data_IF_611769643249
#
_entry.id   IF_611769643249
#
_cell.length_a   1.000
_cell.length_b   1.000
_cell.length_c   1.000
_cell.angle_alpha   90.00
_cell.angle_beta   90.00
_cell.angle_gamma   90.00
#
_symmetry.space_group_name_H-M   'P 1'
#
loop_
_entity.id
_entity.type
_entity.pdbx_description
1 polymer ?
#
# COMPACT_ATOMS: atom_id res chain seq x y z
N UNK A 1 -2.38 -22.80 -9.76
CA UNK A 1 -2.27 -22.55 -8.24
C UNK A 1 -0.87 -21.29 -8.06
N UNK A 2 -1.08 -19.79 -7.72
CA UNK A 2 0.18 -19.10 -7.65
C UNK A 2 0.92 -19.59 -6.20
N UNK A 3 2.16 -20.03 -6.98
CA UNK A 3 3.17 -21.04 -5.62
C UNK A 3 3.55 -19.36 -4.66
N UNK A 4 3.34 -18.96 -4.97
CA UNK A 4 4.21 -17.22 -4.14
C UNK A 4 3.34 -17.51 -2.72
N UNK A 5 2.05 -17.72 -2.92
CA UNK A 5 1.10 -17.90 -2.23
C UNK A 5 0.83 -18.77 -1.12
N UNK A 6 1.31 -19.75 -1.87
CA UNK A 6 1.23 -21.50 -1.20
C UNK A 6 2.19 -21.69 -0.17
N UNK A 7 3.33 -20.88 -0.54
CA UNK A 7 4.58 -21.37 -0.35
C UNK A 7 4.93 -20.04 0.10
N UNK A 8 4.65 -18.86 0.27
CA UNK A 8 4.93 -17.79 0.93
C UNK A 8 6.49 -17.12 0.75
N UNK A 9 6.84 -17.48 -0.77
CA UNK A 9 7.73 -17.23 -1.23
C UNK A 9 7.61 -16.51 -2.54
N UNK A 10 8.60 -15.14 -2.47
CA UNK A 10 8.18 -14.04 -3.32
C UNK A 10 9.42 -14.04 -3.82
N UNK A 11 9.44 -13.38 -5.37
CA UNK A 11 10.51 -12.93 -6.19
C UNK A 11 10.99 -11.71 -5.58
N UNK A 12 11.91 -11.90 -5.54
CA UNK A 12 13.37 -10.46 -4.86
C UNK A 12 12.78 -9.42 -5.73
N UNK A 13 13.05 -9.37 -6.78
CA UNK A 13 12.46 -8.24 -7.69
C UNK A 13 11.10 -7.46 -7.29
N UNK A 14 9.79 -8.01 -7.31
CA UNK A 14 8.94 -7.43 -6.19
C UNK A 14 8.83 -6.87 -5.42
N UNK A 15 9.99 -7.37 -3.79
CA UNK A 15 10.56 -6.71 -2.94
C UNK A 15 11.38 -5.39 -3.37
N UNK A 16 11.72 -4.83 -4.56
CA UNK A 16 12.47 -3.67 -4.96
C UNK A 16 11.37 -2.61 -5.57
N UNK A 17 11.80 -1.64 -4.48
CA UNK A 17 10.45 -0.32 -4.96
C UNK A 17 11.54 1.14 -5.48
N UNK A 18 11.18 1.79 -6.75
CA UNK A 18 11.82 2.86 -6.88
C UNK A 18 11.14 3.44 -5.76
N UNK A 19 12.21 4.64 -5.43
CA UNK A 19 11.63 5.79 -4.21
C UNK A 19 11.57 7.34 -4.54
N UNK A 20 10.43 7.57 -4.95
CA UNK A 20 9.48 8.84 -5.37
C UNK A 20 9.39 9.38 -4.08
N UNK A 21 9.66 11.26 -4.32
CA UNK A 21 9.80 11.81 -3.03
C UNK A 21 8.96 12.86 -3.64
N UNK A 22 7.80 13.23 -3.07
CA UNK A 22 6.25 13.89 -3.40
C UNK A 22 6.70 15.08 -2.30
N UNK A 23 6.54 16.34 -3.07
CA UNK A 23 6.84 17.58 -1.78
C UNK A 23 5.56 17.68 -1.08
N UNK A 24 5.47 18.24 -0.17
CA UNK A 24 4.15 18.74 0.69
C UNK A 24 3.92 19.86 0.34
N UNK A 25 2.89 20.59 0.11
CA UNK A 25 2.31 21.94 -0.49
C UNK A 25 3.03 22.86 0.66
N UNK A 26 3.43 24.00 -0.03
CA UNK A 26 3.68 25.32 0.92
C UNK A 26 5.18 25.09 1.58
N UNK A 27 5.88 23.98 1.56
CA UNK A 27 6.93 23.17 2.26
C UNK A 27 8.53 23.32 1.63
N UNK A 28 9.21 23.83 2.17
CA UNK A 28 10.71 24.27 1.52
C UNK A 28 11.30 22.85 1.05
N UNK A 29 12.08 22.96 -0.74
CA UNK A 29 12.58 21.85 -0.70
C UNK A 29 13.85 21.35 -0.48
N UNK A 30 14.28 21.91 0.79
CA UNK A 30 15.84 21.68 1.15
C UNK A 30 15.77 20.70 2.21
N UNK A 31 14.66 20.43 2.57
CA UNK A 31 14.69 19.72 3.62
C UNK A 31 13.76 18.05 3.63
N UNK A 32 14.44 17.48 4.08
CA UNK A 32 14.14 16.08 3.72
C UNK A 32 12.33 15.30 4.39
N UNK A 33 12.49 16.15 5.68
CA UNK A 33 10.83 16.06 6.05
C UNK A 33 9.88 17.09 5.71
N UNK A 34 10.12 17.80 4.20
CA UNK A 34 9.32 18.08 3.83
C UNK A 34 9.00 17.58 2.12
N UNK A 35 9.44 16.40 2.27
CA UNK A 35 8.57 15.59 1.08
C UNK A 35 7.64 14.42 1.89
N UNK A 36 7.03 13.47 1.03
CA UNK A 36 6.59 12.31 1.45
C UNK A 36 7.33 11.34 0.52
N UNK A 37 7.79 10.19 1.30
CA UNK A 37 8.62 9.19 0.63
C UNK A 37 7.22 8.09 -0.44
N UNK A 38 7.64 7.63 -1.43
CA UNK A 38 6.46 6.69 -1.73
C UNK A 38 7.36 5.45 -2.20
N UNK A 39 7.22 4.52 -2.03
CA UNK A 39 7.48 3.23 -2.21
C UNK A 39 6.89 2.66 -3.54
N UNK A 40 7.33 2.82 -4.79
CA UNK A 40 6.73 2.51 -6.29
C UNK A 40 6.85 0.59 -6.40
N UNK A 41 6.47 -0.08 -6.64
CA UNK A 41 6.72 -1.13 -7.09
C UNK A 41 6.53 -1.75 -8.60
N UNK A 42 7.40 -2.78 -8.96
CA UNK A 42 7.10 -2.87 -10.38
C UNK A 42 5.33 -3.27 -10.24
N UNK A 43 4.53 -3.48 -11.96
CA UNK A 43 3.47 -3.36 -11.91
C UNK A 43 3.37 -5.55 -11.66
N UNK A 44 3.86 -6.06 -11.24
CA UNK A 44 4.06 -7.62 -11.29
C UNK A 44 3.71 -7.25 -9.95
N UNK A 45 4.42 -7.25 -8.91
CA UNK A 45 4.39 -6.73 -7.55
C UNK A 45 2.98 -6.14 -7.31
N UNK A 46 2.87 -4.91 -7.70
CA UNK A 46 1.63 -4.19 -7.82
C UNK A 46 0.25 -5.22 -7.66
N UNK A 47 0.13 -6.12 -8.92
CA UNK A 47 -0.53 -6.88 -9.12
C UNK A 47 -0.78 -8.21 -8.20
N UNK A 48 0.27 -8.80 -7.33
CA UNK A 48 0.29 -9.33 -6.38
C UNK A 48 -0.72 -8.42 -5.13
N UNK A 49 -0.25 -7.68 -4.73
CA UNK A 49 -0.77 -6.96 -3.34
C UNK A 49 -2.21 -6.31 -3.94
N UNK A 50 -2.75 -6.24 -5.14
CA UNK A 50 -4.25 -6.26 -5.09
C UNK A 50 -4.81 -7.63 -5.52
N UNK A 51 -4.05 -8.87 -5.42
CA UNK A 51 -4.73 -10.03 -5.32
C UNK A 51 -5.09 -10.33 -3.74
N UNK A 52 -3.82 -9.67 -3.17
CA UNK A 52 -4.00 -10.33 -1.89
C UNK A 52 -4.99 -9.47 -0.76
N UNK A 53 -4.87 -8.03 -1.68
CA UNK A 53 -6.04 -7.22 -0.67
C UNK A 53 -7.24 -7.78 -0.66
N UNK A 54 -7.93 -8.23 -2.10
CA UNK A 54 -9.00 -8.37 -2.46
C UNK A 54 -9.49 -9.31 -0.91
N UNK A 55 -8.54 -11.05 -1.22
CA UNK A 55 -8.80 -11.69 0.14
C UNK A 55 -8.78 -11.21 1.30
N UNK A 56 -8.21 -10.23 1.56
CA UNK A 56 -7.95 -9.31 2.83
C UNK A 56 -9.20 -8.96 3.10
N UNK A 57 -9.50 -8.20 2.46
CA UNK A 57 -10.94 -7.26 2.44
C UNK A 57 -12.07 -8.47 2.92
N UNK A 58 -12.03 -9.47 1.76
CA UNK A 58 -13.31 -10.35 2.07
C UNK A 58 -13.11 -11.43 3.88
N UNK A 59 -12.01 -11.10 4.42
CA UNK A 59 -11.91 -11.53 5.59
C UNK A 59 -12.46 -10.70 6.75
N UNK A 60 -12.30 -9.51 6.49
CA UNK A 60 -12.40 -7.63 7.17
C UNK A 60 -13.27 -8.00 7.85
N UNK A 61 -14.67 -9.02 8.27
CA UNK A 61 -15.76 -8.45 9.37
C UNK A 61 -15.64 -8.16 10.56
N UNK A 62 -13.49 -8.32 11.16
CA UNK A 62 -13.50 -8.04 12.45
C UNK A 62 -13.04 -7.02 12.70
N UNK A 63 -13.09 -5.95 12.07
CA UNK A 63 -12.23 -4.77 12.08
C UNK A 63 -13.64 -3.57 12.62
N UNK A 64 -13.18 -3.15 14.07
CA UNK A 64 -13.51 -2.75 14.81
C UNK A 64 -14.55 -1.12 14.29
N UNK A 65 -15.75 -1.01 14.37
CA UNK A 65 -16.42 0.26 13.61
C UNK A 65 -16.00 1.17 13.93
N UNK A 66 -15.21 1.64 15.20
CA UNK A 66 -14.77 3.12 15.21
C UNK A 66 -13.34 3.64 13.88
N UNK A 67 -13.04 2.97 13.12
CA UNK A 67 -11.87 2.90 11.98
C UNK A 67 -12.52 3.42 10.66
N UNK A 68 -12.72 4.18 10.74
CA UNK A 68 -13.63 4.82 9.40
C UNK A 68 -12.52 5.40 7.92
N UNK A 69 -11.10 5.50 8.44
CA UNK A 69 -10.06 5.51 6.67
C UNK A 69 -10.27 4.05 6.33
N UNK A 70 -10.14 4.20 4.82
CA UNK A 70 -9.43 3.27 3.95
C UNK A 70 -10.96 1.72 4.15
N UNK A 71 -11.83 2.42 4.28
CA UNK A 71 -13.16 1.45 4.16
C UNK A 71 -13.62 1.65 2.84
N UNK A 72 -14.64 0.74 2.67
CA UNK A 72 -15.31 1.12 0.78
C UNK A 72 -16.76 1.90 1.33
N UNK A 73 -17.37 2.29 2.96
CA UNK A 73 -17.94 2.57 2.97
C UNK A 73 -18.54 3.77 3.77
N UNK A 74 -17.22 3.86 4.94
CA UNK A 74 -16.60 4.85 5.53
C UNK A 74 -15.61 5.78 4.85
N UNK A 75 -16.13 7.07 4.51
CA UNK A 75 -14.69 8.24 4.62
C UNK A 75 -14.70 8.64 5.34
N UNK A 76 -13.04 9.17 5.75
CA UNK A 76 -12.98 9.81 6.68
C UNK A 76 -13.46 11.44 6.01
N UNK A 77 -14.72 11.89 6.91
CA UNK A 77 -14.47 13.07 7.50
C UNK A 77 -13.37 14.01 7.70
N UNK A 78 -12.22 14.78 7.39
CA UNK A 78 -11.60 15.62 7.69
C UNK A 78 -11.77 16.99 7.15
#
# INVERSE_FOLDING_TARGET
MNNAITTGSFPAIWKRAELILLQKRHKRLTVAADFRPISLLDAAGKLQECMILERLLEVNETISARKYGFRRVFACII
#
